data_IF_292070841613
#
_entry.id   IF_292070841613
#
_cell.length_a   1.000
_cell.length_b   1.000
_cell.length_c   1.000
_cell.angle_alpha   90.00
_cell.angle_beta   90.00
_cell.angle_gamma   90.00
#
_symmetry.space_group_name_H-M   'P 1'
#
loop_
_entity.id
_entity.type
_entity.pdbx_description
1 polymer ?
#
# COMPACT_ATOMS: atom_id res chain seq x y z
N UNK A 1 14.16 -13.13 21.66
CA UNK A 1 14.00 -12.88 20.64
C UNK A 1 13.51 -13.10 19.29
N UNK A 2 14.21 -13.87 18.48
CA UNK A 2 13.31 -14.40 17.35
C UNK A 2 11.94 -14.98 17.51
N UNK A 3 11.42 -15.64 18.18
CA UNK A 3 9.95 -16.27 18.42
C UNK A 3 8.98 -14.64 18.64
N UNK A 4 9.58 -13.44 19.28
CA UNK A 4 8.43 -12.67 19.51
C UNK A 4 8.78 -12.16 18.35
N UNK A 5 9.89 -11.76 17.27
CA UNK A 5 10.07 -11.38 16.37
C UNK A 5 8.75 -11.96 15.10
N UNK A 6 8.99 -13.44 15.34
CA UNK A 6 8.08 -14.00 14.65
C UNK A 6 6.78 -14.61 14.62
N UNK A 7 6.36 -13.95 15.78
CA UNK A 7 4.66 -14.04 16.47
C UNK A 7 4.33 -12.37 15.85
N UNK A 8 5.16 -11.33 15.59
CA UNK A 8 4.83 -10.01 15.31
C UNK A 8 4.59 -9.81 13.74
N UNK A 9 5.37 -10.61 12.93
CA UNK A 9 5.49 -10.68 12.14
C UNK A 9 4.37 -11.39 11.10
N UNK A 10 3.98 -12.70 11.84
CA UNK A 10 3.15 -13.49 11.69
C UNK A 10 1.32 -12.58 11.75
N UNK A 11 1.69 -11.69 12.56
CA UNK A 11 0.11 -10.56 13.33
C UNK A 11 0.06 -9.79 12.22
N UNK A 12 1.00 -9.01 11.44
CA UNK A 12 1.21 -8.35 10.00
C UNK A 12 0.92 -8.48 9.05
N UNK A 13 1.14 -10.02 8.93
CA UNK A 13 1.33 -10.85 7.54
C UNK A 13 -0.52 -11.12 7.60
N UNK A 14 -0.84 -11.74 8.24
CA UNK A 14 -2.61 -12.49 8.60
C UNK A 14 -2.96 -11.07 8.35
N UNK A 15 -3.04 -10.22 8.43
CA UNK A 15 -3.92 -8.85 8.12
C UNK A 15 -4.13 -8.35 6.95
N UNK A 16 -3.54 -9.11 5.55
CA UNK A 16 -3.56 -8.73 4.15
C UNK A 16 -4.13 -9.74 3.32
N UNK A 17 -5.23 -9.01 2.93
CA UNK A 17 -5.81 -10.26 2.04
C UNK A 17 -6.04 -8.24 0.39
N UNK A 18 -5.11 -7.92 0.21
CA UNK A 18 -4.55 -7.05 -0.53
C UNK A 18 -3.31 -6.77 -0.64
N UNK A 19 -2.18 -7.44 -0.43
CA UNK A 19 -0.67 -6.96 -0.63
C UNK A 19 -0.14 -6.28 0.71
N UNK A 20 1.40 -6.07 -0.06
CA UNK A 20 2.17 -5.38 1.18
C UNK A 20 2.35 -3.75 0.96
N UNK A 21 1.85 -3.36 2.26
CA UNK A 21 1.66 -1.94 2.71
C UNK A 21 3.07 -0.97 2.38
N UNK A 22 3.53 0.18 2.29
CA UNK A 22 4.73 0.63 2.79
C UNK A 22 4.46 1.01 3.98
N UNK A 23 3.84 0.71 5.08
CA UNK A 23 4.03 0.92 6.23
C UNK A 23 4.64 -0.05 6.92
N UNK A 24 4.29 -1.42 6.14
CA UNK A 24 4.80 -2.78 6.96
C UNK A 24 6.31 -3.21 6.27
N UNK A 25 6.62 -2.41 5.16
CA UNK A 25 8.18 -2.38 4.75
C UNK A 25 8.97 -1.38 5.94
N UNK A 26 8.36 -0.20 6.10
CA UNK A 26 8.98 0.06 7.34
C UNK A 26 9.06 -0.20 8.59
N UNK A 27 8.17 -1.31 9.34
CA UNK A 27 8.22 -1.71 10.27
C UNK A 27 8.97 -2.91 10.60
N UNK A 28 9.47 -3.57 8.89
CA UNK A 28 10.34 -4.78 9.22
C UNK A 28 11.77 -4.04 8.90
N UNK A 29 11.82 -3.04 8.06
CA UNK A 29 13.35 -2.12 8.16
C UNK A 29 13.54 -2.29 9.88
N UNK A 30 12.58 -1.46 10.46
CA UNK A 30 12.53 -0.98 12.03
C UNK A 30 13.07 -2.16 12.48
N UNK A 31 12.33 -3.35 12.20
CA UNK A 31 13.03 -4.25 12.94
C UNK A 31 14.22 -4.80 13.21
N UNK A 32 14.62 -5.20 11.61
CA UNK A 32 16.04 -5.31 11.23
C UNK A 32 17.06 -4.61 12.13
N UNK A 33 16.61 -3.05 11.82
CA UNK A 33 17.46 -2.23 12.26
C UNK A 33 17.53 -2.39 14.21
N UNK A 34 16.92 -2.73 14.95
CA UNK A 34 16.59 -3.25 16.57
C UNK A 34 17.29 -4.46 16.36
N UNK A 35 17.19 -5.20 15.69
CA UNK A 35 17.72 -6.56 15.35
C UNK A 35 19.56 -6.74 15.25
N UNK A 36 19.74 -5.85 14.23
CA UNK A 36 21.06 -5.65 13.87
C UNK A 36 22.06 -4.42 15.10
N UNK A 37 21.30 -3.76 15.65
CA UNK A 37 21.49 -2.84 16.90
C UNK A 37 21.96 -3.84 18.26
N UNK A 38 20.78 -4.74 18.29
CA UNK A 38 20.54 -6.30 19.28
C UNK A 38 21.96 -6.66 19.74
N UNK A 39 22.93 -6.49 18.52
CA UNK A 39 23.82 -7.66 18.39
C UNK A 39 25.47 -6.94 18.31
N UNK A 40 25.27 -5.61 18.35
CA UNK A 40 26.45 -5.13 18.85
C UNK A 40 26.67 -4.66 20.48
N UNK A 41 27.58 -5.02 20.76
CA UNK A 41 27.85 -4.72 22.24
C UNK A 41 27.43 -3.14 22.64
N UNK A 42 26.28 -2.68 22.47
CA UNK A 42 26.30 -1.42 23.05
C UNK A 42 24.91 -1.78 24.58
N UNK A 43 24.88 -0.84 25.75
CA UNK A 43 24.51 -0.98 26.97
C UNK A 43 22.92 -1.00 26.60
N UNK A 44 22.14 -1.48 25.69
CA UNK A 44 21.07 -0.99 25.07
C UNK A 44 20.26 -1.81 25.96
N UNK A 45 19.69 -2.28 26.88
CA UNK A 45 18.62 -3.10 27.53
C UNK A 45 17.71 -3.67 26.96
N UNK A 46 17.13 -4.78 26.98
CA UNK A 46 15.80 -5.85 26.06
C UNK A 46 14.68 -4.76 25.85
N UNK A 47 14.58 -3.99 27.34
CA UNK A 47 13.52 -2.76 27.57
C UNK A 47 13.31 -1.60 26.40
N UNK A 48 14.64 -0.91 26.35
CA UNK A 48 14.73 0.37 25.52
C UNK A 48 14.06 -0.10 23.80
N UNK A 49 14.56 -1.37 23.30
CA UNK A 49 14.48 -1.78 22.36
C UNK A 49 12.89 -2.03 21.96
N UNK A 50 12.25 -2.97 23.00
CA UNK A 50 10.94 -3.05 23.48
C UNK A 50 9.83 -1.92 23.12
N UNK A 51 10.25 -1.01 23.80
CA UNK A 51 9.59 0.57 24.14
C UNK A 51 9.96 1.30 23.09
N UNK A 52 10.67 1.05 22.41
CA UNK A 52 10.98 1.44 20.50
C UNK A 52 9.76 1.10 19.91
N UNK A 53 9.62 -0.35 19.53
CA UNK A 53 8.69 -1.09 19.19
C UNK A 53 7.85 -1.15 19.09
N UNK A 54 7.25 -0.70 20.81
CA UNK A 54 6.46 -0.53 21.12
C UNK A 54 5.43 0.76 20.36
N UNK A 55 6.35 1.80 20.53
CA UNK A 55 6.14 3.21 20.04
C UNK A 55 5.87 3.36 18.83
N UNK A 56 6.18 2.60 17.91
CA UNK A 56 6.45 2.51 16.33
C UNK A 56 5.08 1.94 16.35
N UNK A 57 4.77 0.42 16.81
CA UNK A 57 3.63 0.10 16.47
C UNK A 57 2.47 1.00 17.22
N UNK A 58 2.13 1.48 18.08
CA UNK A 58 1.44 2.57 19.03
C UNK A 58 1.31 3.70 17.47
N UNK A 59 1.98 4.31 17.31
CA UNK A 59 1.56 5.09 16.56
C UNK A 59 1.33 4.54 14.60
N UNK A 60 2.07 3.49 14.50
CA UNK A 60 1.02 2.66 13.17
C UNK A 60 -0.50 2.28 13.65
N UNK A 61 -0.76 2.14 14.59
CA UNK A 61 -1.91 1.93 14.74
C UNK A 61 -2.84 2.89 14.90
N UNK A 62 -1.91 3.79 15.62
CA UNK A 62 -3.01 5.27 15.62
C UNK A 62 -3.24 5.94 14.57
N UNK A 63 -2.36 6.00 13.63
CA UNK A 63 -1.94 6.58 12.17
C UNK A 63 -3.52 5.53 11.09
N UNK A 64 -3.63 4.34 11.26
CA UNK A 64 -4.54 3.58 10.92
C UNK A 64 -5.62 4.19 11.26
N UNK A 65 -6.31 4.39 12.93
CA UNK A 65 -6.75 4.45 13.83
C UNK A 65 -7.73 5.66 13.23
N UNK A 66 -6.91 7.03 12.71
CA UNK A 66 -6.95 8.16 12.64
C UNK A 66 -7.32 8.51 10.95
N UNK A 67 -7.04 7.14 9.94
CA UNK A 67 -7.45 7.63 9.10
C UNK A 67 -8.87 6.65 8.83
N UNK A 68 -9.17 5.91 9.52
CA UNK A 68 -10.53 4.61 9.75
C UNK A 68 -11.29 6.13 10.22
N UNK A 69 -11.11 6.86 11.02
CA UNK A 69 -12.24 7.50 11.78
C UNK A 69 -12.74 8.97 11.54
N UNK A 70 -11.14 9.41 10.69
CA UNK A 70 -11.42 10.78 10.01
C UNK A 70 -11.38 10.53 8.64
N UNK A 71 -12.58 10.67 7.57
CA UNK A 71 -12.31 10.75 6.53
C UNK A 71 -11.75 11.51 5.73
N UNK A 72 -11.67 12.86 6.24
CA UNK A 72 -10.94 14.13 5.69
C UNK A 72 -9.31 13.70 5.92
N UNK A 73 -8.89 12.78 6.95
CA UNK A 73 -7.47 12.61 7.01
C UNK A 73 -7.40 11.29 6.05
N UNK A 74 -8.36 10.58 5.71
CA UNK A 74 -8.06 9.39 4.77
C UNK A 74 -8.06 10.16 3.29
N UNK A 75 -8.56 11.46 3.31
CA UNK A 75 -8.35 12.43 1.66
C UNK A 75 -7.48 13.17 1.48
N UNK A 76 -6.72 13.13 2.71
CA UNK A 76 -5.52 13.46 2.99
C UNK A 76 -4.18 12.98 2.80
N UNK A 77 -3.88 11.79 3.02
CA UNK A 77 -3.40 10.40 2.84
C UNK A 77 -4.13 9.65 1.19
N UNK A 78 -4.96 9.50 1.03
CA UNK A 78 -5.18 8.37 0.05
C UNK A 78 -5.64 9.59 -1.13
N UNK A 79 -4.48 9.64 -2.34
CA UNK A 79 -5.02 10.38 -3.54
C UNK A 79 -6.61 9.73 -3.75
N UNK A 80 -7.40 10.68 -4.60
CA UNK A 80 -9.12 10.22 -4.87
C UNK A 80 -9.08 9.58 -5.95
N UNK A 81 -9.44 8.49 -6.29
CA UNK A 81 -9.35 7.07 -7.55
C UNK A 81 -9.59 7.88 -8.53
N UNK A 82 -8.57 7.90 -9.15
CA UNK A 82 -8.84 8.60 -10.76
C UNK A 82 -9.08 7.61 -11.87
N UNK A 83 -10.43 8.08 -12.68
CA UNK A 83 -10.94 7.12 -13.99
C UNK A 83 -10.34 7.44 -14.81
N UNK A 84 -8.92 6.22 -15.27
CA UNK A 84 -8.35 6.55 -16.32
C UNK A 84 -9.10 6.25 -17.68
N UNK A 85 -10.12 5.24 -17.67
CA UNK A 85 -10.69 4.88 -18.75
C UNK A 85 -12.28 4.87 -18.50
N UNK A 86 -13.30 5.82 -19.81
CA UNK A 86 -14.70 5.60 -19.53
C UNK A 86 -15.42 5.20 -21.11
N UNK A 87 -16.22 4.31 -20.59
CA UNK A 87 -16.64 3.34 -21.97
C UNK A 87 -15.47 3.16 -22.89
N UNK A 88 -14.36 2.66 -22.94
CA UNK A 88 -13.58 2.70 -23.93
C UNK A 88 -12.80 3.53 -24.24
N UNK A 89 -12.90 5.20 -23.64
CA UNK A 89 -12.48 6.16 -23.57
C UNK A 89 -11.14 6.72 -22.65
N UNK A 90 -9.88 6.42 -23.30
CA UNK A 90 -9.13 6.83 -22.20
C UNK A 90 -8.81 8.31 -22.04
N UNK A 91 -9.17 8.74 -20.91
CA UNK A 91 -8.97 9.97 -20.07
C UNK A 91 -7.76 10.30 -19.48
N UNK A 92 -7.13 11.03 -21.00
CA UNK A 92 -5.79 11.62 -21.29
C UNK A 92 -5.58 12.68 -20.14
N UNK A 93 -6.73 13.61 -20.23
CA UNK A 93 -6.42 15.10 -18.81
C UNK A 93 -6.30 14.22 -17.57
N UNK A 94 -7.07 12.84 -17.30
CA UNK A 94 -6.25 12.40 -15.92
C UNK A 94 -5.51 11.54 -15.47
N UNK A 95 -4.75 11.21 -17.19
CA UNK A 95 -3.70 10.18 -17.33
C UNK A 95 -2.44 11.39 -16.94
N UNK A 96 -2.13 12.33 -18.07
CA UNK A 96 -1.81 13.44 -17.51
C UNK A 96 -1.33 13.74 -16.25
N UNK A 97 -2.51 14.32 -15.63
CA UNK A 97 -2.17 14.43 -13.91
C UNK A 97 -1.11 13.46 -13.37
N UNK A 98 -1.79 12.45 -13.36
CA UNK A 98 -0.74 11.26 -12.37
C UNK A 98 0.05 10.81 -13.42
N UNK A 99 0.56 11.15 -14.59
CA UNK A 99 2.13 11.19 -15.11
C UNK A 99 1.92 9.10 -15.62
N UNK A 100 0.31 8.81 -15.99
CA UNK A 100 0.33 7.61 -16.69
C UNK A 100 0.05 7.50 -17.93
N UNK A 101 0.97 6.41 -18.87
CA UNK A 101 1.50 6.29 -20.35
C UNK A 101 0.14 5.76 -20.72
N UNK A 102 -0.07 5.92 -21.61
CA UNK A 102 -0.88 4.73 -22.73
C UNK A 102 -0.83 3.59 -22.59
N UNK A 103 1.04 3.22 -22.63
CA UNK A 103 1.76 2.42 -22.61
C UNK A 103 1.52 1.32 -21.35
N UNK A 104 1.64 2.09 -20.45
CA UNK A 104 1.09 0.78 -18.85
C UNK A 104 -0.16 0.83 -18.83
N UNK A 105 -1.52 1.97 -19.07
CA UNK A 105 -2.48 1.77 -18.98
C UNK A 105 -2.97 0.53 -19.99
N UNK A 106 -2.51 0.60 -20.96
CA UNK A 106 -2.67 -0.46 -22.00
C UNK A 106 -2.15 -1.71 -21.62
N UNK A 107 -0.83 -1.91 -20.97
CA UNK A 107 0.06 -2.87 -20.30
C UNK A 107 -0.81 -3.84 -19.42
N UNK A 108 -1.76 -3.20 -18.16
CA UNK A 108 -2.69 -3.37 -17.28
C UNK A 108 -3.65 -3.87 -17.57
N UNK A 109 -4.44 -3.70 -19.06
CA UNK A 109 -5.78 -3.65 -20.07
C UNK A 109 -5.44 -5.15 -20.23
N UNK A 110 -3.94 -5.64 -21.18
CA UNK A 110 -3.14 -6.41 -21.03
C UNK A 110 -3.06 -7.83 -20.56
N UNK A 111 -2.69 -7.02 -18.87
CA UNK A 111 -2.65 -8.25 -18.26
C UNK A 111 -4.05 -9.04 -17.91
N UNK A 112 -5.58 -8.39 -17.88
CA UNK A 112 -6.78 -8.92 -17.93
C UNK A 112 -7.47 -9.47 -18.83
N UNK A 113 -6.03 -10.02 -19.76
CA UNK A 113 -6.47 -10.47 -21.14
C UNK A 113 -7.57 -9.61 -22.11
N UNK A 114 -7.31 -8.37 -22.29
CA UNK A 114 -7.40 -7.63 -22.80
C UNK A 114 -6.91 -6.93 -24.29
N UNK A 115 -7.31 -6.51 -25.31
CA UNK A 115 -6.43 -6.37 -26.45
C UNK A 115 -6.87 -5.07 -26.75
N UNK A 116 -7.44 -4.28 -26.57
CA UNK A 116 -7.93 -2.95 -26.81
C UNK A 116 -9.21 -2.60 -25.39
N UNK A 117 -8.56 -1.39 -25.41
CA UNK A 117 -9.33 -0.54 -24.16
C UNK A 117 -11.19 -0.45 -24.76
N UNK A 118 -11.09 -0.06 -26.07
CA UNK A 118 -12.86 -0.30 -26.00
C UNK A 118 -13.93 -1.69 -25.57
N UNK A 119 -13.24 -2.44 -25.29
CA UNK A 119 -14.12 -3.56 -24.11
C UNK A 119 -13.84 -3.39 -22.94
N UNK A 120 -13.13 -2.19 -22.37
CA UNK A 120 -13.10 -2.08 -20.96
C UNK A 120 -14.31 -0.86 -20.35
N UNK A 121 -15.36 -1.35 -19.97
CA UNK A 121 -16.22 0.08 -18.96
C UNK A 121 -15.55 1.00 -18.66
N UNK A 122 -14.97 0.61 -17.43
CA UNK A 122 -14.32 1.66 -16.62
C UNK A 122 -13.05 1.32 -15.70
N UNK A 123 -11.85 1.88 -16.09
CA UNK A 123 -10.29 2.00 -15.06
C UNK A 123 -10.17 2.90 -14.38
N UNK A 124 -9.81 2.65 -13.10
CA UNK A 124 -9.31 3.60 -12.16
C UNK A 124 -8.03 3.66 -11.87
N UNK A 125 -7.48 4.65 -11.86
CA UNK A 125 -6.03 4.71 -10.16
C UNK A 125 -6.37 4.50 -9.35
N UNK A 126 -6.46 3.11 -8.55
CA UNK A 126 -6.20 3.59 -7.03
C UNK A 126 -5.32 4.03 -6.22
N UNK A 127 -5.40 4.17 -4.79
CA UNK A 127 -5.12 5.28 -4.19
C UNK A 127 -3.35 4.33 -3.22
N UNK A 128 -2.93 3.10 -3.88
CA UNK A 128 -1.90 2.38 -3.98
C UNK A 128 -0.87 2.63 -5.55
N UNK A 129 -1.46 2.81 -6.41
CA UNK A 129 -1.04 3.09 -7.43
C UNK A 129 -1.22 2.25 -8.39
N UNK A 130 -1.88 1.07 -8.35
CA UNK A 130 -2.83 -0.14 -8.90
C UNK A 130 -3.53 0.23 -9.84
N UNK A 131 -4.63 -0.23 -11.22
CA UNK A 131 -5.28 -0.35 -12.07
C UNK A 131 -6.52 -0.80 -12.44
N UNK A 132 -7.13 -1.12 -10.80
CA UNK A 132 -8.63 -1.43 -11.46
C UNK A 132 -9.55 -1.43 -12.74
N UNK A 133 -9.72 -2.55 -12.87
CA UNK A 133 -10.17 -2.29 -14.80
C UNK A 133 -12.00 -3.41 -14.65
N UNK A 134 -12.35 -2.79 -14.95
CA UNK A 134 -13.88 -3.38 -14.74
C UNK A 134 -14.19 -3.15 -16.35
N UNK A 135 -14.54 -4.90 -16.81
CA UNK A 135 -14.97 -5.14 -17.98
C UNK A 135 -16.47 -4.54 -18.49
N UNK A 136 -16.66 -4.46 -19.93
CA UNK A 136 -17.86 -4.74 -20.56
C UNK A 136 -18.43 -5.88 -20.30
N UNK A 137 -19.95 -6.29 -19.60
CA UNK A 137 -20.36 -7.68 -20.19
C UNK A 137 -20.88 -7.28 -21.25
N UNK A 138 -20.64 -8.55 -21.61
CA UNK A 138 -21.65 -8.60 -23.47
C UNK A 138 -23.06 -8.62 -23.28
#
# INVERSE_FOLDING_TARGET
MYLGILAMLRLVLRRQVGGIGTADVLVIVLIAEVAGNSIAPAEQSVGEGLLLVATILFWSYLMEWLQFRFPGFQRLMRDPKLKLIDNGRMLRRNMRREFVTSQELMAQVREKGLEDCSRVKSAYLEADGSISIIEREH
#
